data_IF_300510809719
#
_entry.id   IF_300510809719
#
_cell.length_a   1.000
_cell.length_b   1.000
_cell.length_c   1.000
_cell.angle_alpha   90.00
_cell.angle_beta   90.00
_cell.angle_gamma   90.00
#
_symmetry.space_group_name_H-M   'P 1'
#
loop_
_entity.id
_entity.type
_entity.pdbx_description
1 polymer ?
#
# COMPACT_ATOMS: atom_id res chain seq x y z
N UNK A 1 -16.43 13.79 4.08
CA UNK A 1 -14.87 14.27 3.32
C UNK A 1 -14.17 12.99 2.87
N UNK A 2 -13.62 13.06 1.78
CA UNK A 2 -12.92 11.82 1.09
C UNK A 2 -12.02 11.69 1.37
N UNK A 3 -10.80 10.38 2.16
CA UNK A 3 -10.01 10.80 1.76
C UNK A 3 -9.14 9.90 0.42
N UNK A 4 -8.68 10.50 -0.49
CA UNK A 4 -7.51 9.98 -1.33
C UNK A 4 -6.65 9.83 -1.45
N UNK A 5 -5.76 8.84 -1.64
CA UNK A 5 -4.17 8.20 -1.83
C UNK A 5 -3.89 8.87 -3.00
N UNK A 6 -3.35 9.41 -3.79
CA UNK A 6 -2.45 9.98 -4.58
C UNK A 6 -1.52 8.44 -4.86
N UNK A 7 -1.79 7.57 -5.66
CA UNK A 7 -1.09 6.09 -6.02
C UNK A 7 0.32 6.55 -6.28
N UNK A 8 0.20 7.54 -7.42
CA UNK A 8 1.49 7.80 -7.83
C UNK A 8 2.39 8.55 -7.05
N UNK A 9 2.15 9.28 -5.97
CA UNK A 9 3.13 9.50 -4.94
C UNK A 9 3.82 8.43 -4.55
N UNK A 10 2.61 7.56 -4.03
CA UNK A 10 3.34 6.54 -3.10
C UNK A 10 4.11 5.47 -3.81
N UNK A 11 4.00 5.40 -5.19
CA UNK A 11 4.71 4.46 -5.85
C UNK A 11 6.16 4.85 -5.53
N UNK A 12 6.70 5.70 -5.65
CA UNK A 12 8.20 6.09 -5.47
C UNK A 12 8.89 5.20 -4.03
N UNK A 13 8.07 5.23 -3.19
CA UNK A 13 8.41 5.18 -1.91
C UNK A 13 8.08 4.02 -1.68
N UNK A 14 7.24 3.47 -2.51
CA UNK A 14 6.99 1.70 -2.02
C UNK A 14 8.29 1.12 -3.29
N UNK A 15 8.59 1.72 -4.08
CA UNK A 15 9.57 0.62 -4.74
C UNK A 15 11.23 1.04 -3.62
N UNK A 16 11.78 2.24 -3.16
CA UNK A 16 12.19 2.33 -2.52
C UNK A 16 12.61 1.29 -0.96
N UNK A 17 11.23 0.90 -0.97
CA UNK A 17 11.02 -0.03 0.48
C UNK A 17 10.99 -1.30 -0.40
N UNK A 18 11.38 -1.40 -1.72
CA UNK A 18 12.00 -3.26 -2.31
C UNK A 18 10.43 -3.45 -2.91
N UNK A 19 9.87 -3.12 -2.62
CA UNK A 19 7.86 -3.44 -3.10
C UNK A 19 7.97 -3.51 -4.71
N UNK A 20 7.77 -4.66 -5.51
CA UNK A 20 7.74 -4.88 -6.58
C UNK A 20 6.40 -4.46 -7.18
N UNK A 21 5.83 -3.18 -8.12
CA UNK A 21 4.56 -2.91 -8.50
C UNK A 21 4.27 -3.79 -9.42
N UNK A 22 3.24 -4.10 -9.63
CA UNK A 22 2.85 -5.31 -10.09
C UNK A 22 1.90 -4.57 -11.29
N UNK A 23 0.79 -4.09 -10.58
CA UNK A 23 -0.11 -3.41 -11.56
C UNK A 23 -0.38 -1.69 -10.91
N UNK A 24 -0.81 -1.11 -11.89
CA UNK A 24 -1.50 0.38 -11.11
C UNK A 24 -2.03 1.53 -12.88
N UNK A 25 -3.30 1.44 -11.68
CA UNK A 25 -4.55 1.41 -12.76
C UNK A 25 -4.77 3.26 -12.68
N UNK A 26 -4.00 3.74 -11.37
CA UNK A 26 -4.33 5.13 -11.00
C UNK A 26 -5.38 5.08 -9.30
N UNK A 27 -6.34 4.28 -9.56
CA UNK A 27 -7.11 3.69 -8.71
C UNK A 27 -7.07 2.42 -7.91
N UNK A 28 -6.15 1.83 -8.36
CA UNK A 28 -5.81 0.55 -7.49
C UNK A 28 -3.88 0.61 -7.78
N UNK A 29 -3.55 0.05 -6.53
CA UNK A 29 -1.89 -0.27 -6.37
C UNK A 29 -1.79 -1.61 -6.25
N UNK A 30 -1.55 -2.96 -7.22
CA UNK A 30 -0.91 -4.10 -6.83
C UNK A 30 0.33 -4.11 -6.43
N UNK A 31 1.26 -4.73 -5.40
CA UNK A 31 1.97 -4.43 -5.25
C UNK A 31 2.70 -5.84 -5.01
N UNK A 32 3.88 -6.50 -4.92
CA UNK A 32 4.42 -7.56 -3.82
C UNK A 32 5.59 -7.55 -3.60
N UNK A 33 5.65 -8.53 -2.18
CA UNK A 33 6.66 -7.96 -1.21
C UNK A 33 6.45 -9.41 -0.26
N UNK A 34 7.01 -10.30 -0.68
CA UNK A 34 6.53 -11.78 0.07
C UNK A 34 5.29 -12.26 -0.04
N UNK A 35 4.39 -11.34 -0.18
CA UNK A 35 3.04 -11.52 -0.13
C UNK A 35 2.25 -10.22 -1.25
N UNK A 36 1.15 -10.74 -1.78
CA UNK A 36 0.36 -9.59 -2.82
C UNK A 36 -0.22 -9.10 -1.87
N UNK A 37 -0.08 -7.44 -2.72
CA UNK A 37 -1.15 -6.43 -1.86
C UNK A 37 -1.58 -5.63 -2.74
N UNK A 38 -2.72 -5.11 -2.26
CA UNK A 38 -3.62 -4.34 -3.66
C UNK A 38 -4.06 -3.23 -2.54
N UNK A 39 -3.27 -1.72 -3.17
CA UNK A 39 -3.80 -0.46 -2.24
C UNK A 39 -4.73 0.32 -3.33
N UNK A 40 -5.56 0.44 -2.99
CA UNK A 40 -7.12 1.75 -3.34
C UNK A 40 -6.82 2.92 -2.96
N UNK A 41 -7.13 3.61 -4.36
CA UNK A 41 -7.38 4.93 -3.71
C UNK A 41 -7.73 5.21 -2.79
N UNK A 42 -8.77 4.98 -2.23
CA UNK A 42 -10.06 5.34 -1.24
C UNK A 42 -9.00 5.38 0.32
N UNK A 43 -7.58 4.67 0.00
CA UNK A 43 -7.16 4.44 1.48
C UNK A 43 -7.12 2.44 1.71
N UNK A 44 -7.69 1.88 0.78
CA UNK A 44 -8.26 0.66 1.45
C UNK A 44 -6.89 -0.20 0.90
N UNK A 45 -6.28 -1.16 2.03
CA UNK A 45 -5.15 -2.04 1.75
C UNK A 45 -5.80 -3.21 1.95
N UNK A 46 -5.42 -4.45 1.24
CA UNK A 46 -5.84 -5.77 0.96
C UNK A 46 -4.68 -6.40 0.99
N UNK A 47 -4.55 -7.46 1.88
CA UNK A 47 -3.13 -8.27 2.05
C UNK A 47 -3.22 -9.55 1.70
N UNK A 48 -2.68 -10.05 1.03
CA UNK A 48 -3.37 -11.63 0.57
C UNK A 48 -2.04 -13.00 0.85
N UNK A 49 -2.05 -13.31 2.33
CA UNK A 49 -1.46 -14.10 2.64
C UNK A 49 -2.15 -15.08 3.63
N UNK A 50 -1.86 -16.10 4.09
CA UNK A 50 -2.34 -17.15 5.04
C UNK A 50 -1.28 -16.72 6.20
N UNK A 51 -0.42 -16.17 6.42
CA UNK A 51 0.75 -15.62 7.39
C UNK A 51 0.65 -14.66 8.16
N UNK A 52 0.15 -15.20 9.21
CA UNK A 52 -0.79 -14.03 10.48
C UNK A 52 0.15 -13.19 10.41
N UNK A 53 1.65 -13.58 10.80
CA UNK A 53 3.09 -12.91 11.23
C UNK A 53 3.19 -11.84 9.95
N UNK A 54 3.39 -11.94 8.77
CA UNK A 54 3.51 -11.44 8.04
C UNK A 54 2.99 -10.53 7.79
N UNK A 55 1.48 -10.96 7.30
CA UNK A 55 0.28 -9.69 7.54
C UNK A 55 0.45 -7.87 8.59
N UNK A 56 0.68 -8.99 9.78
CA UNK A 56 1.49 -7.54 10.99
C UNK A 56 2.41 -7.06 10.36
N UNK A 57 3.59 -7.93 9.87
CA UNK A 57 4.46 -6.85 9.45
C UNK A 57 4.40 -6.44 8.25
N UNK A 58 3.72 -6.44 7.09
CA UNK A 58 3.34 -5.65 5.86
C UNK A 58 2.31 -4.81 7.21
N UNK A 59 1.53 -4.70 7.39
CA UNK A 59 0.75 -3.51 7.57
C UNK A 59 1.24 -2.93 8.67
N UNK A 60 1.96 -3.06 9.08
CA UNK A 60 2.56 -1.72 10.22
C UNK A 60 3.99 -1.50 8.95
N UNK A 61 4.10 -1.83 8.13
CA UNK A 61 5.42 -1.27 7.21
C UNK A 61 4.99 -0.47 6.40
N UNK A 62 3.34 -0.87 5.28
CA UNK A 62 2.46 -0.20 5.20
C UNK A 62 1.84 1.17 5.88
N UNK A 63 1.69 0.62 6.82
CA UNK A 63 0.77 1.75 7.76
C UNK A 63 2.46 3.26 8.13
N UNK A 64 3.37 2.81 8.04
CA UNK A 64 4.30 3.81 8.17
C UNK A 64 4.78 4.26 6.46
N UNK A 65 4.32 3.93 5.61
CA UNK A 65 4.51 4.52 4.65
C UNK A 65 3.84 5.11 4.43
N UNK A 66 2.53 4.94 4.44
CA UNK A 66 0.92 5.70 3.80
C UNK A 66 0.67 6.65 4.73
N UNK A 67 1.10 7.10 6.10
CA UNK A 67 0.66 7.96 7.28
C UNK A 67 1.12 9.05 6.62
N UNK A 68 2.31 9.66 5.86
CA UNK A 68 2.37 10.82 5.81
C UNK A 68 1.10 11.66 4.21
N UNK A 69 0.86 10.55 3.84
CA UNK A 69 0.04 10.52 2.77
C UNK A 69 -1.49 10.51 2.78
N UNK A 70 -1.74 10.09 4.06
CA UNK A 70 -3.61 10.36 4.10
C UNK A 70 -3.47 11.40 5.31
N UNK A 71 -4.65 12.26 4.41
CA UNK A 71 -4.73 13.50 5.30
C UNK A 71 -5.82 12.73 6.30
N UNK A 72 -5.62 13.43 7.34
CA UNK A 72 -6.87 13.02 7.76
C UNK A 72 -7.23 14.65 8.67
N UNK A 73 -8.15 15.03 8.69
CA UNK A 73 -8.68 15.99 8.97
C UNK A 73 -9.83 16.38 9.49
#
# INVERSE_FOLDING_TARGET
MNLKLNLEDIIETIQEKKFIVKVYTGSLLSIFKECKINIYSSGKVVIITKDYELIKKIKKELSSILYPYIQSE
#
